data_IF_085742870985
#
_entry.id   IF_085742870985
#
_cell.length_a   1.000
_cell.length_b   1.000
_cell.length_c   1.000
_cell.angle_alpha   90.00
_cell.angle_beta   90.00
_cell.angle_gamma   90.00
#
_symmetry.space_group_name_H-M   'P 1'
#
loop_
_entity.id
_entity.type
_entity.pdbx_description
1 polymer ?
#
# COMPACT_ATOMS: atom_id res chain seq x y z
N UNK A 1 -12.23 12.26 -4.65
CA UNK A 1 -11.38 11.33 -3.51
C UNK A 1 -11.07 12.69 -2.48
N UNK A 2 -11.72 12.80 -1.39
CA UNK A 2 -10.54 13.72 -0.33
C UNK A 2 -9.89 12.38 1.22
N UNK A 3 -8.75 12.88 1.24
CA UNK A 3 -8.19 12.43 2.59
C UNK A 3 -7.86 12.82 3.77
N UNK A 4 -7.79 12.48 4.74
CA UNK A 4 -6.92 13.15 6.19
C UNK A 4 -6.21 12.47 6.89
N UNK A 5 -5.00 12.25 7.43
CA UNK A 5 -4.09 11.61 8.22
C UNK A 5 -3.42 12.83 9.00
N UNK A 6 -2.96 11.91 10.23
CA UNK A 6 -1.85 12.61 11.30
C UNK A 6 -0.96 11.39 11.43
N UNK A 7 0.74 12.32 11.23
CA UNK A 7 1.28 11.46 11.66
C UNK A 7 2.30 11.69 12.58
N UNK A 8 2.74 11.30 13.59
CA UNK A 8 3.56 11.24 14.81
C UNK A 8 4.71 10.51 14.87
N UNK A 9 6.09 11.35 15.39
CA UNK A 9 7.20 10.54 15.50
C UNK A 9 8.15 11.33 16.56
N UNK A 10 8.75 10.48 17.22
CA UNK A 10 10.00 10.91 17.42
C UNK A 10 11.12 10.14 17.24
N UNK A 11 12.39 10.93 17.83
CA UNK A 11 13.69 10.22 17.86
C UNK A 11 14.32 10.16 18.66
N UNK A 12 14.91 9.36 19.40
CA UNK A 12 15.21 9.64 20.94
C UNK A 12 16.70 8.80 20.57
N UNK A 13 17.76 9.39 21.17
CA UNK A 13 19.55 9.32 21.12
C UNK A 13 19.67 8.47 22.82
N UNK A 14 19.74 7.48 22.71
CA UNK A 14 19.74 6.64 24.65
C UNK A 14 21.01 7.09 25.20
N UNK A 15 22.32 7.44 23.86
CA UNK A 15 23.04 7.88 24.91
C UNK A 15 23.98 9.24 24.31
N UNK A 16 24.10 9.53 25.05
CA UNK A 16 24.76 10.96 24.36
C UNK A 16 26.44 10.84 24.12
N UNK A 17 26.94 11.82 22.77
CA UNK A 17 27.67 11.03 21.95
C UNK A 17 27.78 10.13 21.19
N UNK A 18 27.32 9.27 21.47
CA UNK A 18 26.87 7.93 20.46
C UNK A 18 25.58 7.91 19.38
N UNK A 19 26.47 7.93 17.66
CA UNK A 19 25.04 7.87 16.56
C UNK A 19 24.37 6.98 17.37
N UNK A 20 23.91 6.18 17.93
CA UNK A 20 22.93 5.62 17.46
C UNK A 20 22.13 6.42 17.95
N UNK A 21 20.84 6.09 17.35
CA UNK A 21 19.27 6.44 17.42
C UNK A 21 18.15 5.60 17.28
N UNK A 22 17.09 5.50 18.04
CA UNK A 22 15.81 5.17 18.08
C UNK A 22 14.60 5.85 17.41
N UNK A 23 13.98 5.52 16.53
CA UNK A 23 12.58 6.35 15.78
C UNK A 23 11.33 5.39 16.62
N UNK A 24 10.60 5.57 16.88
CA UNK A 24 8.92 5.45 17.07
C UNK A 24 8.23 6.73 15.79
N UNK A 25 7.07 5.89 15.28
CA UNK A 25 6.26 7.00 14.76
C UNK A 25 4.86 6.26 14.88
N UNK A 26 3.43 6.63 14.83
CA UNK A 26 2.39 6.20 14.99
C UNK A 26 1.68 7.30 13.41
N UNK A 27 0.86 6.16 12.62
CA UNK A 27 0.32 6.96 12.04
C UNK A 27 -1.22 6.54 11.93
N UNK A 28 -2.23 7.91 12.22
CA UNK A 28 -3.31 7.78 12.07
C UNK A 28 -4.40 6.99 10.91
N UNK A 29 -5.42 6.20 11.28
CA UNK A 29 -6.19 6.03 10.24
C UNK A 29 -6.22 7.21 9.02
N UNK A 30 -5.90 6.60 7.98
CA UNK A 30 -6.69 7.87 6.93
C UNK A 30 -8.04 7.34 6.64
N UNK A 31 -8.77 8.67 6.37
CA UNK A 31 -10.00 8.34 6.54
C UNK A 31 -10.21 9.01 4.92
N UNK A 32 -10.66 8.26 4.03
CA UNK A 32 -11.14 8.06 2.54
C UNK A 32 -12.55 9.04 2.13
N UNK A 33 -13.01 9.60 1.51
CA UNK A 33 -14.91 9.61 0.86
C UNK A 33 -14.14 9.50 -0.63
N UNK A 34 -15.14 8.66 -0.90
CA UNK A 34 -14.47 7.90 -2.37
C UNK A 34 -16.49 7.85 -2.80
N UNK A 35 -16.17 8.37 -4.55
CA UNK A 35 -17.67 8.26 -4.99
C UNK A 35 -17.08 7.51 -6.18
N UNK A 36 -17.53 6.46 -6.21
CA UNK A 36 -17.73 5.35 -7.13
C UNK A 36 -18.80 5.66 -8.37
N UNK A 37 -18.35 5.33 -10.13
CA UNK A 37 -19.45 5.83 -10.55
C UNK A 37 -18.86 4.41 -11.87
N UNK A 38 -19.97 4.03 -12.26
CA UNK A 38 -19.84 2.75 -12.84
C UNK A 38 -20.77 3.14 -13.89
N UNK A 39 -20.85 2.96 -15.48
CA UNK A 39 -21.96 2.45 -16.43
C UNK A 39 -21.73 1.16 -16.93
N UNK A 40 -22.96 0.25 -16.82
CA UNK A 40 -23.06 -0.93 -17.87
C UNK A 40 -23.73 -0.99 -19.14
N UNK A 41 -23.09 -1.36 -20.01
CA UNK A 41 -23.59 -1.16 -21.67
C UNK A 41 -23.60 -2.24 -22.00
N UNK A 42 -25.36 -3.25 -22.18
CA UNK A 42 -25.27 -4.26 -23.17
C UNK A 42 -25.55 -4.27 -24.44
N UNK A 43 -24.82 -5.14 -25.05
CA UNK A 43 -25.07 -4.60 -26.77
C UNK A 43 -25.90 -6.31 -26.88
N UNK A 44 -26.71 -6.30 -27.36
CA UNK A 44 -27.00 -8.05 -27.86
C UNK A 44 -27.36 -8.09 -29.24
N UNK A 45 -26.97 -9.10 -30.07
CA UNK A 45 -27.40 -8.94 -31.66
C UNK A 45 -28.57 -9.90 -31.50
N UNK A 46 -29.46 -9.86 -30.71
CA UNK A 46 -30.68 -10.51 -30.95
C UNK A 46 -31.38 -10.32 -32.09
N UNK A 47 -32.16 -11.32 -32.37
CA UNK A 47 -33.33 -11.14 -33.44
C UNK A 47 -34.38 -10.87 -32.74
N UNK A 48 -35.06 -9.17 -31.98
CA UNK A 48 -35.96 -9.31 -31.05
C UNK A 48 -37.36 -9.29 -32.22
N UNK A 49 -38.74 -10.04 -31.33
CA UNK A 49 -39.97 -10.15 -32.43
C UNK A 49 -40.71 -9.08 -32.23
N UNK A 50 -39.97 -8.62 -31.39
CA UNK A 50 -40.62 -6.99 -31.43
C UNK A 50 -39.69 -5.63 -30.74
N UNK A 51 -39.97 -4.52 -31.81
CA UNK A 51 -39.47 -3.78 -31.89
C UNK A 51 -39.55 -3.08 -30.28
N UNK A 52 -40.56 -2.79 -29.49
CA UNK A 52 -41.28 -2.28 -28.64
C UNK A 52 -40.39 -2.97 -27.07
N UNK A 53 -39.94 -3.81 -27.00
CA UNK A 53 -39.20 -4.75 -26.09
C UNK A 53 -37.52 -4.54 -26.42
N UNK A 54 -37.36 -4.13 -27.27
CA UNK A 54 -35.91 -4.25 -27.61
C UNK A 54 -35.55 -2.07 -26.97
N UNK A 55 -36.55 -1.46 -27.30
CA UNK A 55 -36.47 0.03 -26.70
C UNK A 55 -36.94 0.06 -25.54
N UNK A 56 -37.49 -0.74 -24.81
CA UNK A 56 -37.76 -0.68 -23.36
C UNK A 56 -36.45 -1.22 -22.73
N UNK A 57 -35.51 -2.26 -22.89
CA UNK A 57 -34.11 -2.32 -22.55
C UNK A 57 -33.42 -1.55 -22.33
N UNK A 58 -33.03 -1.08 -23.71
CA UNK A 58 -32.07 0.06 -23.91
C UNK A 58 -32.38 1.03 -23.15
N UNK A 59 -33.55 1.61 -23.17
CA UNK A 59 -34.03 2.52 -22.32
C UNK A 59 -33.70 2.78 -20.99
N UNK A 60 -34.00 0.95 -20.18
CA UNK A 60 -33.58 0.86 -19.05
C UNK A 60 -32.23 0.64 -18.29
N UNK A 61 -31.18 0.25 -19.55
CA UNK A 61 -29.64 0.49 -19.20
C UNK A 61 -29.17 1.61 -19.54
N UNK A 62 -29.60 3.06 -20.44
CA UNK A 62 -29.60 4.15 -20.14
C UNK A 62 -29.44 4.84 -19.22
N UNK A 63 -30.57 4.91 -18.13
CA UNK A 63 -30.96 5.38 -17.22
C UNK A 63 -29.82 4.91 -16.17
N UNK A 64 -29.59 3.79 -15.83
CA UNK A 64 -28.53 3.47 -14.79
C UNK A 64 -27.46 3.95 -15.01
N UNK A 65 -27.35 5.12 -14.73
CA UNK A 65 -25.96 5.69 -13.98
C UNK A 65 -26.07 5.32 -12.94
N UNK A 66 -25.41 4.80 -12.28
CA UNK A 66 -24.95 3.96 -10.62
C UNK A 66 -23.61 5.29 -10.04
N UNK A 67 -24.03 5.98 -9.05
CA UNK A 67 -22.59 6.63 -8.64
C UNK A 67 -23.17 6.54 -6.95
N UNK A 68 -21.84 5.92 -6.00
CA UNK A 68 -22.46 5.66 -5.09
C UNK A 68 -21.21 6.36 -3.92
N UNK A 69 -21.49 6.74 -2.71
CA UNK A 69 -20.33 7.51 -1.95
C UNK A 69 -20.69 6.74 -0.98
N UNK A 70 -18.87 6.11 -0.15
CA UNK A 70 -19.02 5.56 0.30
C UNK A 70 -17.93 6.33 1.45
N UNK A 71 -17.33 5.64 2.62
CA UNK A 71 -16.23 5.78 3.40
C UNK A 71 -14.79 4.89 3.34
N UNK A 72 -14.12 4.77 3.26
CA UNK A 72 -12.93 3.76 3.45
C UNK A 72 -11.95 4.23 4.90
N UNK A 73 -11.98 3.43 5.58
CA UNK A 73 -10.57 3.96 7.01
C UNK A 73 -9.72 3.02 6.91
N UNK A 74 -8.61 3.76 6.76
CA UNK A 74 -7.18 2.79 6.92
C UNK A 74 -6.66 2.39 8.18
N UNK A 75 -6.10 1.35 8.43
CA UNK A 75 -5.50 0.83 10.15
C UNK A 75 -4.43 1.73 10.09
N UNK A 76 -4.25 1.93 11.64
CA UNK A 76 -3.09 2.52 12.13
C UNK A 76 -2.11 1.94 11.73
N UNK A 77 -1.18 2.70 11.73
CA UNK A 77 0.40 1.90 11.31
C UNK A 77 1.27 2.36 12.40
N UNK A 78 2.18 1.57 13.12
CA UNK A 78 3.60 1.69 14.25
C UNK A 78 4.47 1.49 13.78
N UNK A 79 5.52 2.28 13.50
CA UNK A 79 6.40 2.11 13.10
C UNK A 79 7.55 2.23 14.28
N UNK A 80 8.74 1.33 14.30
CA UNK A 80 10.13 1.20 15.47
C UNK A 80 11.13 1.42 14.38
N UNK A 81 12.32 2.48 14.48
CA UNK A 81 12.93 2.64 13.66
C UNK A 81 14.42 2.18 14.40
N UNK A 82 15.72 2.31 13.83
CA UNK A 82 16.82 1.89 14.95
C UNK A 82 18.13 2.37 13.73
N UNK A 83 19.22 3.37 13.90
CA UNK A 83 20.52 4.25 13.04
C UNK A 83 21.39 3.98 13.94
N UNK A 84 22.52 3.71 13.38
CA UNK A 84 24.01 4.59 13.80
C UNK A 84 24.56 4.47 12.65
N UNK A 85 25.85 5.48 12.81
CA UNK A 85 26.66 5.62 12.03
C UNK A 85 28.11 5.44 12.28
N UNK A 86 28.61 4.61 11.90
CA UNK A 86 30.45 3.85 12.40
C UNK A 86 31.29 4.51 11.34
N UNK A 87 31.95 4.85 12.13
CA UNK A 87 33.54 6.08 11.67
C UNK A 87 33.25 7.47 10.99
N UNK A 88 31.75 7.76 10.70
CA UNK A 88 31.31 8.79 10.32
C UNK A 88 31.10 8.13 8.38
N UNK A 89 31.48 6.49 8.09
CA UNK A 89 31.74 6.53 7.23
C UNK A 89 30.51 5.18 6.55
N UNK A 90 30.45 4.53 7.34
CA UNK A 90 29.14 3.55 7.14
C UNK A 90 27.96 3.81 7.90
N UNK A 91 26.61 4.15 7.56
CA UNK A 91 25.59 4.34 7.88
C UNK A 91 24.71 2.98 7.81
N UNK A 92 24.06 3.00 8.73
CA UNK A 92 22.92 1.71 9.06
C UNK A 92 22.02 1.95 9.60
N UNK A 93 21.01 1.37 9.29
CA UNK A 93 19.18 1.54 9.55
C UNK A 93 18.76 0.18 9.50
N UNK A 94 17.63 0.20 10.60
CA UNK A 94 16.92 -1.16 10.79
C UNK A 94 15.36 -0.12 10.73
N UNK A 95 14.30 -1.11 10.18
CA UNK A 95 12.84 -0.24 10.85
C UNK A 95 12.11 -1.71 10.47
N UNK A 96 10.93 -1.39 11.55
CA UNK A 96 9.81 -2.37 11.71
C UNK A 96 8.51 -1.44 11.31
N UNK A 97 7.35 -1.94 10.89
CA UNK A 97 6.30 -1.86 10.46
C UNK A 97 5.27 -2.60 10.90
N UNK A 98 3.92 -2.31 11.41
CA UNK A 98 3.19 -2.84 11.93
C UNK A 98 1.64 -2.09 11.15
N UNK A 99 0.89 -3.16 10.27
CA UNK A 99 -0.58 -1.87 10.47
C UNK A 99 -1.52 -3.62 10.22
N UNK A 100 -2.32 -3.52 10.74
CA UNK A 100 -3.51 -4.09 10.64
C UNK A 100 -4.50 -3.93 9.91
N UNK A 101 -4.62 -4.37 8.28
CA UNK A 101 -5.56 -4.51 7.65
C UNK A 101 -6.70 -4.83 7.55
N UNK A 102 -7.08 -6.10 8.93
CA UNK A 102 -8.19 -6.43 9.14
C UNK A 102 -9.21 -5.40 10.13
N UNK A 103 -8.57 -4.40 10.22
CA UNK A 103 -8.76 -3.24 10.68
C UNK A 103 -9.63 -2.31 9.99
N UNK A 104 -9.52 -2.15 8.60
CA UNK A 104 -9.92 -1.23 8.18
C UNK A 104 -11.18 -1.17 7.74
N UNK A 105 -12.32 -0.07 7.66
CA UNK A 105 -13.68 0.01 7.45
C UNK A 105 -14.05 0.30 6.14
N UNK A 106 -15.05 -0.11 5.93
CA UNK A 106 -15.77 0.12 4.53
C UNK A 106 -17.43 0.54 5.03
N UNK A 107 -17.46 1.66 5.24
CA UNK A 107 -18.65 2.61 5.20
C UNK A 107 -19.67 3.42 4.61
N UNK A 108 -20.80 3.55 5.02
CA UNK A 108 -21.55 4.13 3.69
C UNK A 108 -21.62 6.01 4.18
N UNK A 109 -21.70 6.61 3.59
CA UNK A 109 -22.18 8.32 3.95
C UNK A 109 -22.19 8.65 5.31
N UNK A 110 -23.80 7.65 5.81
CA UNK A 110 -24.17 7.58 6.90
C UNK A 110 -23.17 6.65 8.22
N UNK A 111 -22.44 6.31 8.14
CA UNK A 111 -21.28 5.91 8.89
C UNK A 111 -22.30 4.23 9.53
N UNK A 112 -23.40 3.46 8.24
CA UNK A 112 -23.50 2.01 8.55
C UNK A 112 -22.24 1.05 7.67
N UNK A 113 -21.99 0.40 8.04
CA UNK A 113 -21.38 -0.72 7.58
C UNK A 113 -21.50 -0.92 6.20
N UNK A 114 -20.78 -1.51 4.94
CA UNK A 114 -21.36 -2.09 3.76
C UNK A 114 -20.79 -3.71 4.15
N UNK A 115 -21.80 -4.04 2.86
CA UNK A 115 -22.12 -5.84 2.78
C UNK A 115 -20.68 -6.14 2.75
N UNK A 116 -19.75 -5.87 2.12
CA UNK A 116 -18.74 -6.15 2.03
C UNK A 116 -17.71 -5.79 2.56
N UNK A 117 -17.70 -5.39 4.12
CA UNK A 117 -17.13 -5.10 5.40
C UNK A 117 -16.18 -6.55 5.78
N UNK A 118 -17.42 -7.55 5.89
CA UNK A 118 -16.87 -8.94 6.15
C UNK A 118 -16.03 -9.84 5.47
N UNK A 119 -15.96 -9.46 3.98
CA UNK A 119 -14.64 -9.73 3.43
C UNK A 119 -13.18 -8.84 4.17
N UNK A 120 -13.54 -7.89 4.62
CA UNK A 120 -12.02 -7.30 5.10
C UNK A 120 -11.56 -8.13 6.51
N UNK A 121 -12.43 -7.97 7.35
CA UNK A 121 -12.30 -9.02 8.40
C UNK A 121 -11.97 -9.78 8.42
N UNK A 122 -12.27 -10.81 7.77
CA UNK A 122 -12.22 -12.11 7.43
C UNK A 122 -11.13 -12.92 6.55
N UNK A 123 -10.98 -11.90 5.66
CA UNK A 123 -9.71 -12.01 4.62
C UNK A 123 -8.03 -11.10 4.66
N UNK A 124 -8.56 -10.27 5.23
CA UNK A 124 -7.28 -9.49 5.33
C UNK A 124 -6.84 -9.71 7.04
N UNK A 125 -5.32 -9.65 7.36
CA UNK A 125 -4.97 -9.44 8.72
C UNK A 125 -3.44 -8.19 8.61
N UNK A 126 -3.20 -8.41 9.64
CA UNK A 126 -1.92 -7.73 10.03
C UNK A 126 -0.71 -8.06 8.78
N UNK A 127 -0.27 -6.67 8.71
CA UNK A 127 1.19 -6.72 7.52
C UNK A 127 2.57 -6.28 8.45
N UNK A 128 3.34 -6.73 8.02
CA UNK A 128 4.27 -6.45 9.07
C UNK A 128 5.57 -6.05 7.89
N UNK A 129 6.45 -5.01 7.95
CA UNK A 129 7.22 -4.44 7.29
C UNK A 129 8.62 -4.26 8.20
N UNK A 130 9.49 -4.80 7.32
CA UNK A 130 10.75 -4.97 7.71
C UNK A 130 11.36 -4.30 7.06
N UNK A 131 12.40 -3.38 7.47
CA UNK A 131 13.58 -2.59 5.91
C UNK A 131 14.69 -2.41 7.09
N UNK A 132 15.95 -3.18 6.23
CA UNK A 132 16.98 -2.61 6.90
C UNK A 132 17.63 -1.81 4.96
N UNK A 133 18.52 -1.16 5.75
CA UNK A 133 19.72 -0.28 4.30
C UNK A 133 20.89 0.23 5.54
N UNK A 134 22.01 0.01 4.52
CA UNK A 134 23.38 0.36 4.83
C UNK A 134 23.69 1.87 3.40
N UNK A 135 23.87 2.75 3.85
CA UNK A 135 25.45 3.75 3.34
C UNK A 135 26.20 3.91 3.30
N UNK A 136 27.71 3.42 2.64
CA UNK A 136 28.71 3.42 2.71
C UNK A 136 29.72 4.33 2.00
N UNK A 137 30.35 5.28 2.11
CA UNK A 137 31.13 6.36 1.75
C UNK A 137 32.24 5.85 1.53
N UNK A 138 32.76 5.29 0.12
CA UNK A 138 34.12 4.99 -0.08
C UNK A 138 34.98 6.18 -0.46
N UNK A 139 34.21 7.15 -0.80
CA UNK A 139 35.37 8.50 -0.99
C UNK A 139 34.87 9.67 -0.68
N UNK A 140 35.51 10.68 -0.29
CA UNK A 140 34.57 11.92 -0.04
C UNK A 140 33.85 12.18 -0.98
N UNK A 141 33.60 11.76 -2.67
CA UNK A 141 32.43 11.83 -3.22
C UNK A 141 31.58 10.96 -3.52
N UNK A 142 32.33 9.71 -3.08
CA UNK A 142 31.67 8.18 -3.52
C UNK A 142 30.78 7.77 -2.19
N UNK A 143 29.64 7.23 -2.47
CA UNK A 143 28.51 6.40 -1.67
C UNK A 143 27.96 5.35 -2.30
N UNK A 144 27.93 4.19 -1.85
CA UNK A 144 27.41 3.30 -2.14
C UNK A 144 25.96 3.04 -1.10
N UNK A 145 25.12 2.36 -1.51
CA UNK A 145 23.78 2.23 -0.73
C UNK A 145 23.33 0.74 -1.09
N UNK A 146 22.49 0.02 -0.33
CA UNK A 146 21.90 -1.30 0.11
C UNK A 146 20.97 -1.01 0.52
N UNK A 147 19.52 -1.90 0.23
CA UNK A 147 18.76 -2.09 1.43
C UNK A 147 17.70 -3.53 0.78
N UNK A 148 17.33 -3.98 1.80
CA UNK A 148 16.14 -4.84 1.75
C UNK A 148 14.90 -4.20 2.13
N UNK A 149 13.85 -4.82 1.81
CA UNK A 149 12.65 -4.75 2.83
C UNK A 149 11.86 -5.82 1.95
N UNK A 150 11.03 -6.59 3.37
CA UNK A 150 10.31 -7.59 3.53
C UNK A 150 8.96 -6.86 3.82
N UNK A 151 7.96 -7.29 3.08
CA UNK A 151 6.66 -6.68 3.68
C UNK A 151 5.54 -8.68 3.44
N UNK A 152 5.17 -8.53 4.35
CA UNK A 152 4.37 -9.96 4.89
C UNK A 152 2.85 -9.97 3.59
N UNK A 153 2.52 -10.86 3.22
CA UNK A 153 1.17 -11.01 2.92
C UNK A 153 -0.27 -10.05 3.78
N UNK A 154 -1.01 -9.26 2.92
CA UNK A 154 -1.90 -8.69 3.80
C UNK A 154 -3.41 -9.81 3.84
N UNK A 155 -3.62 -10.68 3.04
CA UNK A 155 -4.57 -11.48 3.09
C UNK A 155 -4.10 -12.60 3.60
N UNK A 156 -5.17 -13.68 4.44
CA UNK A 156 -5.03 -14.79 4.79
C UNK A 156 -5.32 -15.49 3.52
N UNK A 157 -4.71 -16.78 4.71
CA UNK A 157 -4.58 -17.97 2.79
C UNK A 157 -5.44 -18.45 2.40
N UNK A 158 -7.19 -18.48 3.27
CA UNK A 158 -7.75 -19.08 3.05
C UNK A 158 -8.71 -18.38 1.84
N UNK A 159 -7.95 -16.63 1.87
CA UNK A 159 -8.55 -15.34 0.79
C UNK A 159 -8.29 -15.85 -0.53
N UNK A 160 -7.27 -16.73 -0.45
CA UNK A 160 -6.96 -16.83 -2.27
C UNK A 160 -7.72 -17.90 -2.84
N UNK A 161 -8.68 -18.95 -1.95
CA UNK A 161 -9.52 -20.07 -2.29
C UNK A 161 -11.01 -19.61 -2.75
N UNK A 162 -11.06 -18.79 -1.49
CA UNK A 162 -12.59 -18.17 -1.48
C UNK A 162 -12.67 -16.99 -2.42
N UNK A 163 -12.16 -15.83 -2.75
CA UNK A 163 -12.05 -14.72 -3.62
C UNK A 163 -12.08 -14.98 -5.32
N UNK A 164 -11.16 -15.82 -5.10
CA UNK A 164 -10.76 -16.12 -6.92
C UNK A 164 -11.60 -16.50 -7.80
N UNK A 165 -12.11 -17.18 -7.27
CA UNK A 165 -13.85 -18.10 -8.03
C UNK A 165 -14.21 -16.98 -9.07
N UNK A 166 -14.37 -15.43 -8.50
CA UNK A 166 -15.29 -14.78 -9.04
C UNK A 166 -14.25 -13.06 -9.48
N UNK A 167 -13.04 -13.32 -9.66
CA UNK A 167 -11.96 -11.95 -9.58
C UNK A 167 -11.37 -12.60 -11.14
N UNK A 168 -11.06 -11.93 -12.17
CA UNK A 168 -10.10 -11.35 -13.34
C UNK A 168 -9.10 -11.17 -13.40
N UNK A 169 -8.66 -10.61 -12.14
CA UNK A 169 -7.63 -9.90 -11.19
C UNK A 169 -6.40 -10.07 -11.13
N UNK A 170 -4.95 -10.77 -12.08
CA UNK A 170 -4.45 -11.13 -11.65
C UNK A 170 -3.46 -10.53 -10.39
N UNK A 171 -3.85 -9.42 -10.32
CA UNK A 171 -2.81 -8.58 -8.94
C UNK A 171 -3.22 -9.47 -7.85
N UNK A 172 -4.59 -9.49 -7.27
CA UNK A 172 -4.73 -10.20 -6.41
C UNK A 172 -3.82 -11.48 -5.56
N UNK A 173 -3.24 -12.17 -7.09
CA UNK A 173 -2.59 -13.39 -6.49
C UNK A 173 -1.54 -12.92 -6.29
N UNK A 174 -0.46 -12.12 -6.64
CA UNK A 174 0.78 -10.92 -6.36
C UNK A 174 0.70 -10.36 -5.12
N UNK A 175 -0.01 -10.76 -4.22
CA UNK A 175 0.50 -9.81 -2.77
C UNK A 175 0.60 -10.92 -1.73
N UNK A 176 0.58 -12.13 -2.14
CA UNK A 176 1.39 -12.68 -0.71
C UNK A 176 2.30 -12.33 0.07
N UNK A 177 3.59 -12.52 -0.40
CA UNK A 177 4.39 -11.58 0.13
C UNK A 177 5.27 -10.53 -0.74
N UNK A 178 6.20 -9.73 -0.15
CA UNK A 178 6.68 -8.76 -1.35
C UNK A 178 8.46 -8.73 -0.68
N UNK A 179 9.43 -8.90 -1.40
CA UNK A 179 10.59 -8.85 -1.29
C UNK A 179 11.33 -7.69 -2.12
N UNK A 180 11.70 -6.58 -1.69
CA UNK A 180 12.66 -5.75 -2.49
C UNK A 180 13.84 -5.48 -1.71
N UNK A 181 14.80 -5.58 -3.00
CA UNK A 181 15.87 -5.15 -3.24
C UNK A 181 16.64 -3.65 -3.68
N UNK A 182 17.39 -3.50 -3.08
CA UNK A 182 17.73 -2.24 -3.61
C UNK A 182 19.34 -1.62 -3.58
N UNK A 183 19.91 -1.24 -4.68
CA UNK A 183 21.00 -0.58 -4.78
C UNK A 183 21.24 1.02 -5.27
N UNK A 184 22.23 1.55 -4.96
CA UNK A 184 22.91 2.66 -5.08
C UNK A 184 24.14 3.33 -5.20
N UNK A 185 23.87 4.10 -6.11
CA UNK A 185 25.46 4.62 -6.41
C UNK A 185 25.14 6.26 -6.22
N UNK A 186 26.37 6.95 -5.38
CA UNK A 186 25.85 8.36 -5.28
C UNK A 186 27.16 8.92 -5.62
N UNK A 187 27.54 9.84 -6.53
CA UNK A 187 28.41 11.33 -6.49
C UNK A 187 27.90 12.43 -5.85
N UNK A 188 29.20 13.17 -5.05
CA UNK A 188 28.84 14.46 -4.59
C UNK A 188 29.60 14.75 -5.00
N UNK A 189 30.23 15.84 -6.31
CA UNK A 189 31.03 16.78 -6.07
C UNK A 189 31.04 18.16 -5.64
N UNK A 190 31.97 19.55 -6.12
CA UNK A 190 31.45 20.28 -5.46
C UNK A 190 30.22 21.42 -6.54
N UNK A 191 30.01 20.64 -7.69
CA UNK A 191 29.46 21.73 -8.24
C UNK A 191 28.15 20.93 -8.64
N UNK A 192 28.63 19.56 -9.33
CA UNK A 192 27.66 18.22 -9.50
C UNK A 192 27.24 17.13 -8.83
N UNK A 193 26.08 16.91 -8.71
CA UNK A 193 25.72 15.64 -7.93
C UNK A 193 24.75 14.93 -8.59
N UNK A 194 25.00 13.67 -8.93
CA UNK A 194 24.53 12.21 -9.40
C UNK A 194 23.88 11.46 -8.40
N UNK A 195 22.83 10.59 -8.69
CA UNK A 195 22.33 9.45 -7.81
C UNK A 195 21.60 8.62 -8.82
N UNK A 196 22.10 7.31 -8.80
CA UNK A 196 21.49 6.26 -9.46
C UNK A 196 21.17 5.06 -8.30
N UNK A 197 19.88 4.94 -9.12
CA UNK A 197 19.54 3.39 -8.11
C UNK A 197 18.63 2.48 -9.00
N UNK A 198 19.37 1.32 -8.23
CA UNK A 198 18.12 0.11 -8.68
C UNK A 198 17.31 -0.23 -8.12
N UNK A 199 16.18 -0.61 -8.49
CA UNK A 199 15.30 -1.68 -7.28
C UNK A 199 14.82 -2.66 -7.97
N UNK A 200 14.48 -3.83 -7.33
CA UNK A 200 14.17 -5.08 -7.86
C UNK A 200 13.07 -5.62 -6.92
N UNK A 201 11.80 -5.89 -7.24
CA UNK A 201 10.68 -6.16 -6.51
C UNK A 201 10.23 -7.93 -6.75
N UNK A 202 10.31 -8.79 -6.08
CA UNK A 202 10.13 -10.12 -5.90
C UNK A 202 8.79 -10.50 -5.41
N UNK A 203 7.83 -10.89 -6.06
CA UNK A 203 6.23 -10.96 -5.64
C UNK A 203 6.04 -13.17 -5.32
N UNK A 204 5.59 -13.25 -4.28
CA UNK A 204 5.20 -14.54 -4.38
C UNK A 204 3.73 -14.91 -4.41
N UNK A 205 3.42 -15.85 -5.98
CA UNK A 205 2.24 -16.12 -5.96
C UNK A 205 1.78 -17.12 -5.40
#
# INVERSE_FOLDING_TARGET
>A
VSCVDLKLGVIFRPVEDSPFRLGFAIHTPTWYELTESYNATLSSDIYAYDDAYKQTLSDYLTQNYLSYDYRMVTPWKFNVSAGTTLGGLVALGAEYEYSDYGSSKLEDIDGYELGDQWSVEDYLKGVHTFRVGMEARLAPQFSVRAGYNYTSAAFADDAYSALASYRTSTDFNNTKEKNTVTFGLGYRGNVVYADLAYKYDMYKS
#
